data_IF_758324651000
#
_entry.id   IF_758324651000
#
_cell.length_a   1.000
_cell.length_b   1.000
_cell.length_c   1.000
_cell.angle_alpha   90.00
_cell.angle_beta   90.00
_cell.angle_gamma   90.00
#
_symmetry.space_group_name_H-M   'P 1'
#
loop_
_entity.id
_entity.type
_entity.pdbx_description
1 polymer ?
#
# COMPACT_ATOMS: atom_id res chain seq x y z
N UNK A 1 -10.41 -15.22 -12.46
CA UNK A 1 -9.04 -15.11 -12.54
C UNK A 1 -8.96 -13.50 -13.21
N UNK A 2 -7.84 -13.19 -11.90
CA UNK A 2 -7.78 -11.43 -12.16
C UNK A 2 -7.07 -11.13 -13.10
N UNK A 3 -5.54 -12.33 -13.70
CA UNK A 3 -4.80 -11.97 -14.93
C UNK A 3 -4.53 -13.16 -15.47
N UNK A 4 -4.54 -13.30 -16.58
CA UNK A 4 -4.01 -14.16 -17.85
C UNK A 4 -2.85 -14.44 -17.44
N UNK A 5 -2.42 -15.46 -18.39
CA UNK A 5 -1.56 -16.28 -18.16
C UNK A 5 -0.64 -16.27 -19.35
N UNK A 6 0.25 -15.68 -19.92
CA UNK A 6 0.46 -15.82 -21.27
C UNK A 6 2.09 -16.21 -21.10
N UNK A 7 2.74 -16.71 -22.64
CA UNK A 7 4.36 -17.04 -22.67
C UNK A 7 4.52 -16.16 -23.50
N UNK A 8 6.01 -15.74 -23.60
CA UNK A 8 6.82 -14.87 -23.71
C UNK A 8 8.39 -15.30 -23.92
N UNK A 9 8.89 -15.35 -25.12
CA UNK A 9 10.21 -16.29 -25.22
C UNK A 9 11.10 -15.34 -25.18
N UNK A 10 10.62 -13.89 -25.56
CA UNK A 10 12.09 -12.71 -25.59
C UNK A 10 12.22 -12.24 -24.24
N UNK A 11 12.18 -12.50 -23.21
CA UNK A 11 12.12 -12.42 -21.50
C UNK A 11 13.47 -12.89 -21.02
N UNK A 12 14.58 -12.18 -20.72
CA UNK A 12 15.67 -12.59 -19.51
C UNK A 12 15.47 -13.13 -18.36
N UNK A 13 13.93 -12.85 -17.91
CA UNK A 13 13.28 -13.47 -16.49
C UNK A 13 12.20 -14.29 -16.60
N UNK A 14 12.45 -15.22 -15.71
CA UNK A 14 11.49 -16.65 -15.51
C UNK A 14 9.90 -16.25 -15.97
N UNK A 15 9.89 -15.34 -15.12
CA UNK A 15 8.26 -14.62 -14.97
C UNK A 15 8.34 -13.33 -14.54
N UNK A 16 7.02 -12.43 -14.63
CA UNK A 16 7.42 -11.23 -14.34
C UNK A 16 5.46 -11.20 -14.35
N UNK A 17 5.36 -10.05 -13.77
CA UNK A 17 3.63 -9.95 -13.38
C UNK A 17 3.71 -8.36 -13.74
N UNK A 18 2.53 -8.06 -14.38
CA UNK A 18 2.09 -6.45 -14.40
C UNK A 18 0.87 -6.72 -15.74
N UNK A 19 0.11 -5.54 -16.00
CA UNK A 19 -1.06 -4.95 -16.44
C UNK A 19 -1.91 -6.09 -16.22
N UNK A 20 -2.42 -6.58 -15.60
CA UNK A 20 -3.11 -7.78 -15.39
C UNK A 20 -2.88 -9.18 -16.18
N UNK A 21 -1.48 -10.01 -16.54
CA UNK A 21 -1.14 -10.45 -16.59
C UNK A 21 0.45 -11.02 -15.91
N UNK A 22 0.20 -12.17 -15.98
CA UNK A 22 1.38 -13.27 -15.50
C UNK A 22 2.69 -13.95 -16.72
N UNK A 23 3.19 -12.99 -17.26
CA UNK A 23 4.34 -13.78 -18.27
C UNK A 23 5.01 -14.60 -17.75
N UNK A 24 5.76 -15.54 -19.07
CA UNK A 24 6.68 -16.68 -18.20
C UNK A 24 7.21 -17.24 -19.51
N UNK A 25 8.57 -17.23 -19.71
CA UNK A 25 9.49 -17.72 -20.60
C UNK A 25 9.91 -19.59 -20.46
N UNK A 26 9.04 -19.81 -21.39
CA UNK A 26 9.00 -21.46 -21.37
C UNK A 26 10.78 -21.98 -21.86
N UNK A 27 11.44 -21.26 -22.41
CA UNK A 27 12.97 -22.11 -22.40
C UNK A 27 14.12 -21.82 -21.24
N UNK A 28 13.70 -20.80 -20.50
CA UNK A 28 14.31 -20.74 -19.04
C UNK A 28 13.21 -21.12 -17.97
N UNK A 29 12.22 -21.94 -18.41
CA UNK A 29 11.87 -23.12 -17.47
C UNK A 29 12.19 -24.50 -17.96
N UNK A 30 12.40 -25.00 -18.94
CA UNK A 30 12.47 -26.45 -19.67
C UNK A 30 14.04 -27.21 -18.46
N UNK A 31 14.80 -26.36 -17.48
CA UNK A 31 15.43 -27.08 -17.06
C UNK A 31 15.05 -26.59 -15.72
N UNK A 32 14.12 -25.84 -15.20
CA UNK A 32 13.94 -26.19 -13.88
C UNK A 32 13.00 -27.42 -13.52
N UNK A 33 13.04 -27.35 -12.09
CA UNK A 33 12.27 -28.44 -11.79
C UNK A 33 10.86 -28.08 -11.54
N UNK A 34 9.98 -29.03 -10.65
CA UNK A 34 9.03 -28.67 -10.98
C UNK A 34 8.49 -27.80 -9.62
N UNK A 35 9.27 -27.96 -8.36
CA UNK A 35 9.08 -27.12 -7.75
C UNK A 35 9.91 -25.73 -7.80
N UNK A 36 10.62 -25.41 -8.58
CA UNK A 36 11.15 -24.13 -8.62
C UNK A 36 10.31 -23.48 -9.49
N UNK A 37 9.45 -24.16 -10.63
CA UNK A 37 8.44 -23.26 -11.10
C UNK A 37 7.43 -23.00 -10.23
N UNK A 38 6.65 -24.03 -9.54
CA UNK A 38 5.66 -23.73 -8.32
C UNK A 38 6.22 -22.28 -7.46
N UNK A 39 7.34 -22.56 -6.96
CA UNK A 39 7.83 -21.39 -6.05
C UNK A 39 8.28 -19.89 -6.90
N UNK A 40 8.59 -20.03 -8.21
CA UNK A 40 8.45 -18.81 -9.07
C UNK A 40 7.05 -18.28 -9.10
N UNK A 41 6.33 -18.97 -9.58
CA UNK A 41 4.79 -18.56 -9.50
C UNK A 41 3.82 -18.10 -8.29
N UNK A 42 4.57 -18.75 -7.21
CA UNK A 42 4.01 -18.46 -6.09
C UNK A 42 4.58 -16.72 -5.66
N UNK A 43 6.14 -16.76 -6.22
CA UNK A 43 6.29 -15.27 -5.78
C UNK A 43 5.43 -14.48 -6.42
N UNK A 44 5.23 -14.62 -7.70
CA UNK A 44 4.58 -13.84 -8.33
C UNK A 44 3.16 -13.94 -8.05
N UNK A 45 2.32 -14.42 -7.34
CA UNK A 45 1.00 -14.20 -7.15
C UNK A 45 1.24 -13.29 -5.57
N UNK A 46 2.25 -13.90 -4.53
CA UNK A 46 2.49 -12.75 -3.57
C UNK A 46 2.59 -11.39 -4.01
N UNK A 47 3.43 -11.20 -5.31
CA UNK A 47 3.62 -9.94 -5.56
C UNK A 47 2.53 -9.41 -5.44
N UNK A 48 1.48 -10.29 -6.42
CA UNK A 48 -0.31 -9.43 -6.98
C UNK A 48 -0.86 -9.16 -5.28
N UNK A 49 -0.45 -10.23 -4.59
CA UNK A 49 -1.29 -9.83 -3.33
C UNK A 49 -0.98 -8.60 -2.09
N UNK A 50 0.27 -8.61 -2.38
CA UNK A 50 0.97 -7.62 -1.73
C UNK A 50 0.78 -6.21 -2.71
N UNK A 51 0.12 -6.23 -4.40
CA UNK A 51 0.31 -5.07 -4.97
C UNK A 51 1.42 -4.30 -5.35
N UNK A 52 2.43 -4.81 -5.12
CA UNK A 52 3.65 -3.99 -5.55
C UNK A 52 3.64 -3.78 -7.19
N UNK A 53 2.78 -5.09 -8.12
CA UNK A 53 3.00 -4.46 -9.58
C UNK A 53 1.67 -3.10 -9.88
N UNK A 54 1.06 -2.64 -8.96
CA UNK A 54 0.09 -2.28 -8.86
C UNK A 54 -0.41 -0.51 -8.13
N UNK A 55 0.61 -0.81 -7.23
CA UNK A 55 0.22 0.77 -6.03
C UNK A 55 1.85 0.47 -5.83
N UNK A 56 1.98 1.72 -5.22
CA UNK A 56 3.78 1.86 -4.29
C UNK A 56 4.53 2.17 -5.40
N UNK A 57 4.59 2.37 -6.43
CA UNK A 57 5.84 2.76 -7.17
C UNK A 57 6.29 4.34 -6.96
N UNK A 58 7.19 4.57 -7.00
CA UNK A 58 7.76 5.85 -6.77
C UNK A 58 7.84 6.47 -7.98
N UNK A 59 8.01 8.13 -8.28
CA UNK A 59 8.29 8.75 -9.22
C UNK A 59 9.80 8.57 -10.14
N UNK A 60 10.11 7.79 -11.22
CA UNK A 60 11.17 7.89 -11.72
C UNK A 60 11.46 6.39 -11.20
N UNK A 61 10.75 5.02 -11.40
CA UNK A 61 11.52 4.41 -10.86
C UNK A 61 13.08 3.61 -11.39
N UNK A 62 13.66 3.14 -10.26
CA UNK A 62 15.09 1.91 -10.32
C UNK A 62 14.32 0.61 -10.56
N UNK A 63 13.63 -0.18 -11.88
CA UNK A 63 13.05 -1.02 -11.72
C UNK A 63 13.93 -2.23 -11.22
N UNK A 64 14.94 -2.69 -11.14
CA UNK A 64 15.89 -3.68 -10.95
C UNK A 64 15.99 -3.48 -9.41
N UNK A 65 15.51 -2.52 -9.04
CA UNK A 65 15.95 -2.02 -7.28
C UNK A 65 14.19 -2.40 -6.86
N UNK A 66 13.11 -1.97 -7.68
CA UNK A 66 12.12 -2.38 -7.35
C UNK A 66 11.80 -4.20 -7.33
N UNK A 67 11.86 -4.75 -8.45
CA UNK A 67 12.13 -6.29 -8.02
C UNK A 67 13.28 -6.85 -6.97
N UNK A 68 14.34 -6.03 -6.44
CA UNK A 68 14.95 -6.65 -5.71
C UNK A 68 14.20 -6.29 -4.24
N UNK A 69 13.74 -5.18 -4.22
CA UNK A 69 13.12 -4.72 -2.94
C UNK A 69 11.54 -5.85 -2.65
N UNK A 70 11.29 -5.73 -3.67
CA UNK A 70 10.06 -6.65 -3.62
C UNK A 70 10.62 -8.26 -3.30
N UNK A 71 11.62 -8.82 -3.64
CA UNK A 71 12.31 -10.07 -3.73
C UNK A 71 12.55 -10.47 -2.29
N UNK A 72 13.55 -9.45 -1.26
CA UNK A 72 13.69 -9.57 -0.18
C UNK A 72 12.22 -9.44 0.62
N UNK A 73 11.23 -8.76 0.40
CA UNK A 73 10.11 -8.58 1.59
C UNK A 73 9.74 -9.97 1.19
N UNK A 74 9.05 -10.43 0.21
CA UNK A 74 8.76 -11.68 0.13
C UNK A 74 9.25 -12.87 0.90
N UNK A 75 11.07 -12.91 0.90
CA UNK A 75 11.55 -13.75 1.64
C UNK A 75 11.72 -13.81 3.01
N UNK A 76 11.51 -12.34 3.38
CA UNK A 76 11.51 -12.32 4.44
C UNK A 76 10.00 -12.65 5.28
N UNK A 77 8.94 -11.73 4.56
CA UNK A 77 7.54 -11.53 5.27
C UNK A 77 6.60 -12.71 4.97
N UNK A 78 7.11 -13.53 3.78
CA UNK A 78 5.83 -13.97 3.37
C UNK A 78 6.48 -15.60 3.72
N UNK A 79 7.40 -15.65 2.98
CA UNK A 79 8.35 -17.16 2.89
C UNK A 79 9.79 -17.52 2.68
N UNK A 80 10.68 -17.92 3.21
CA UNK A 80 11.78 -17.86 2.61
C UNK A 80 11.92 -19.02 1.16
N UNK A 81 12.58 -18.37 0.36
CA UNK A 81 12.85 -18.62 -0.78
C UNK A 81 14.27 -18.63 -1.73
N UNK A 82 15.34 -19.96 -1.00
CA UNK A 82 16.63 -19.88 -1.64
C UNK A 82 17.14 -19.63 -3.17
N UNK A 83 15.70 -18.96 -3.91
CA UNK A 83 16.47 -18.39 -5.00
C UNK A 83 16.27 -17.02 -4.54
N UNK A 84 15.66 -16.55 -4.00
CA UNK A 84 15.61 -14.73 -3.73
C UNK A 84 16.86 -14.57 -2.82
N UNK A 85 17.60 -13.30 -2.96
CA UNK A 85 18.54 -13.04 -1.98
C UNK A 85 17.89 -12.15 -0.82
N UNK A 86 17.89 -12.61 0.27
CA UNK A 86 17.69 -12.25 1.18
C UNK A 86 18.35 -10.22 1.87
N UNK A 87 17.82 -9.77 2.79
CA UNK A 87 17.96 -8.05 2.79
C UNK A 87 19.96 -8.91 3.74
N UNK A 88 20.55 -9.56 4.47
CA UNK A 88 21.83 -10.00 4.71
C UNK A 88 22.79 -9.74 3.33
N UNK A 89 21.90 -10.57 2.28
CA UNK A 89 23.08 -10.82 1.39
C UNK A 89 23.13 -8.88 0.74
N UNK A 90 22.17 -7.75 0.64
CA UNK A 90 22.69 -6.22 0.60
C UNK A 90 23.17 -5.48 1.53
N UNK A 91 23.93 -6.25 2.53
CA UNK A 91 24.07 -5.74 3.63
C UNK A 91 22.92 -4.50 4.65
N UNK A 92 21.82 -5.09 4.27
CA UNK A 92 20.34 -4.69 5.01
C UNK A 92 20.09 -5.32 6.35
N UNK A 93 19.35 -4.15 7.16
CA UNK A 93 18.78 -4.78 8.46
C UNK A 93 17.24 -5.38 7.92
N UNK A 94 17.03 -6.34 8.65
CA UNK A 94 15.47 -7.18 8.59
C UNK A 94 14.72 -6.38 8.84
N UNK A 95 13.42 -7.11 8.56
CA UNK A 95 12.70 -6.16 9.18
C UNK A 95 11.99 -4.61 8.51
N UNK A 96 12.48 -4.44 7.34
CA UNK A 96 12.25 -3.28 6.73
C UNK A 96 10.86 -3.50 5.93
N UNK A 97 10.41 -2.13 5.65
CA UNK A 97 9.51 -2.49 4.95
C UNK A 97 9.63 -2.31 3.15
N UNK A 98 8.48 -2.86 2.42
CA UNK A 98 9.07 -2.65 0.92
C UNK A 98 9.60 -1.52 0.29
N UNK A 99 8.83 -0.58 0.87
CA UNK A 99 9.42 0.94 0.34
C UNK A 99 10.77 1.47 1.11
N UNK A 100 10.78 0.86 2.33
CA UNK A 100 12.32 1.11 2.87
C UNK A 100 13.33 0.61 2.01
N UNK A 101 13.20 -0.90 1.90
CA UNK A 101 13.94 -1.37 1.05
C UNK A 101 14.49 -1.19 -0.19
N UNK A 102 13.09 -0.69 -0.89
CA UNK A 102 13.68 0.12 -2.24
C UNK A 102 14.59 1.35 -2.14
N UNK A 103 14.19 2.19 -1.11
CA UNK A 103 14.99 3.59 -0.70
C UNK A 103 16.49 3.19 -0.79
N UNK A 104 17.17 1.94 0.35
CA UNK A 104 18.51 1.94 0.72
C UNK A 104 18.52 0.80 -1.03
N UNK A 105 18.14 -0.05 -1.69
CA UNK A 105 18.50 -0.71 -2.79
C UNK A 105 18.93 -0.06 -3.90
N UNK A 106 18.27 1.24 -4.07
CA UNK A 106 17.97 2.23 -5.15
C UNK A 106 19.49 2.75 -4.99
N UNK A 107 20.31 2.76 -4.30
CA UNK A 107 21.60 2.98 -4.00
C UNK A 107 22.76 2.06 -4.87
N UNK A 108 22.19 0.84 -4.39
CA UNK A 108 23.19 -0.30 -4.41
C UNK A 108 22.88 -1.31 -6.13
N UNK A 109 21.06 -1.38 -5.96
CA UNK A 109 21.61 -1.80 -7.34
C UNK A 109 21.49 -0.74 -8.81
N UNK A 110 22.87 -0.79 -9.78
CA UNK A 110 22.95 -0.08 -11.02
C UNK A 110 21.55 0.29 -11.25
N UNK A 111 20.96 1.26 -11.76
CA UNK A 111 20.12 1.12 -13.54
C UNK A 111 20.35 0.82 -14.43
N UNK A 112 20.04 -0.18 -15.06
CA UNK A 112 20.08 -0.72 -16.24
C UNK A 112 20.52 -0.17 -17.36
N UNK A 113 19.54 1.37 -17.38
CA UNK A 113 19.94 2.85 -18.51
C UNK A 113 21.01 3.22 -18.56
N UNK A 114 21.91 3.00 -17.22
CA UNK A 114 23.10 3.66 -16.96
C UNK A 114 24.05 2.43 -16.86
N UNK A 115 23.60 1.31 -16.74
CA UNK A 115 25.43 0.83 -16.79
C UNK A 115 25.92 1.01 -18.35
N UNK A 116 27.26 1.60 -17.63
CA UNK A 116 28.46 1.22 -19.03
C UNK A 116 28.68 -0.14 -18.93
N UNK A 117 29.59 -0.69 -19.96
CA UNK A 117 29.52 -2.07 -20.43
C UNK A 117 30.37 -2.63 -19.90
N UNK A 118 31.83 -2.32 -18.78
CA UNK A 118 32.60 -2.50 -17.93
C UNK A 118 32.20 -3.23 -16.76
N UNK A 119 30.79 -4.02 -16.60
CA UNK A 119 30.94 -4.70 -15.61
C UNK A 119 30.98 -6.72 -15.75
N UNK A 120 30.75 -7.40 -14.90
CA UNK A 120 30.56 -8.97 -14.70
C UNK A 120 29.67 -8.98 -14.99
N UNK A 121 29.50 -9.75 -16.74
CA UNK A 121 28.59 -10.04 -17.52
C UNK A 121 27.19 -11.04 -16.73
N UNK A 122 27.84 -11.98 -15.62
CA UNK A 122 26.66 -12.35 -15.40
C UNK A 122 25.74 -11.30 -14.00
N UNK A 123 26.28 -10.38 -13.39
CA UNK A 123 26.26 -9.55 -12.67
C UNK A 123 24.79 -8.37 -13.57
N UNK A 124 25.28 -7.91 -14.61
CA UNK A 124 24.44 -7.25 -15.10
C UNK A 124 23.40 -8.14 -16.28
N UNK A 125 23.43 -9.69 -16.44
CA UNK A 125 22.44 -10.36 -16.54
C UNK A 125 21.19 -10.33 -15.65
N UNK A 126 21.65 -10.43 -14.41
CA UNK A 126 20.95 -10.94 -13.42
C UNK A 126 20.07 -9.65 -13.18
N UNK A 127 20.62 -7.92 -13.18
CA UNK A 127 19.84 -6.80 -13.31
C UNK A 127 18.82 -6.44 -14.30
N UNK A 128 19.92 -6.70 -15.75
CA UNK A 128 18.95 -7.30 -16.67
C UNK A 128 17.63 -7.92 -16.53
N UNK A 129 17.71 -9.13 -16.24
CA UNK A 129 16.01 -9.58 -15.62
C UNK A 129 15.65 -9.01 -14.59
N UNK A 130 16.31 -8.53 -13.58
CA UNK A 130 15.11 -8.02 -12.34
C UNK A 130 14.16 -6.80 -13.00
N UNK A 131 15.27 -5.82 -13.91
CA UNK A 131 14.70 -4.84 -14.77
C UNK A 131 13.52 -4.89 -15.59
N UNK A 132 13.42 -6.28 -15.80
CA UNK A 132 12.48 -6.58 -16.83
C UNK A 132 11.18 -6.84 -16.02
N UNK A 133 11.36 -7.36 -15.18
CA UNK A 133 10.35 -8.56 -14.01
C UNK A 133 9.58 -7.20 -13.60
N UNK A 134 9.63 -5.87 -13.22
CA UNK A 134 9.07 -4.78 -13.09
C UNK A 134 8.80 -4.03 -14.19
N UNK A 135 8.98 -4.18 -15.60
CA UNK A 135 9.21 -3.32 -16.39
C UNK A 135 7.17 -3.11 -16.75
N UNK A 136 6.45 -4.64 -16.67
CA UNK A 136 5.20 -4.55 -16.51
C UNK A 136 4.37 -3.37 -15.47
N UNK A 137 5.12 -3.40 -14.47
CA UNK A 137 4.58 -2.40 -13.21
C UNK A 137 4.06 -1.22 -13.92
N UNK A 138 2.43 -0.73 -13.41
CA UNK A 138 1.90 0.47 -13.96
C UNK A 138 1.05 0.65 -12.56
N UNK A 139 0.94 1.95 -12.47
CA UNK A 139 -0.32 2.49 -11.29
C UNK A 139 -1.79 1.87 -11.69
N UNK A 140 -2.35 0.64 -11.55
CA UNK A 140 -3.74 0.53 -11.57
C UNK A 140 -5.01 0.35 -10.33
N UNK A 141 -5.39 1.61 -9.72
CA UNK A 141 -6.70 1.70 -8.76
C UNK A 141 -7.05 0.49 -8.29
N UNK A 142 -7.99 0.50 -9.47
CA UNK A 142 -8.87 -0.11 -9.96
C UNK A 142 -8.33 -1.96 -9.67
N UNK A 143 -7.46 -2.26 -10.62
CA UNK A 143 -6.79 -3.64 -10.46
C UNK A 143 -6.32 -4.37 -8.87
N UNK A 144 -5.72 -3.22 -7.72
CA UNK A 144 -5.06 -3.40 -6.77
C UNK A 144 -6.93 -3.58 -6.08
N UNK A 145 -7.82 -2.52 -5.72
CA UNK A 145 -9.01 -2.97 -4.99
C UNK A 145 -10.09 -4.52 -5.49
N UNK A 146 -9.54 -4.92 -6.93
CA UNK A 146 -10.11 -5.86 -7.13
C UNK A 146 -9.58 -7.21 -6.02
N UNK A 147 -8.48 -6.63 -6.42
CA UNK A 147 -7.25 -7.91 -5.48
C UNK A 147 -7.80 -7.47 -4.15
N UNK A 148 -7.24 -6.26 -3.20
CA UNK A 148 -8.47 -6.24 -1.94
C UNK A 148 -9.56 -6.89 -1.60
N UNK A 149 -10.72 -6.50 -3.00
CA UNK A 149 -12.24 -7.60 -2.54
C UNK A 149 -12.05 -9.17 -2.84
N UNK A 150 -11.30 -9.41 -3.75
CA UNK A 150 -10.72 -10.71 -3.40
C UNK A 150 -10.19 -11.22 -2.09
N UNK A 151 -9.07 -11.18 -1.56
CA UNK A 151 -8.51 -11.16 -0.45
C UNK A 151 -9.90 -10.76 0.75
N UNK A 152 -10.56 -9.73 0.91
CA UNK A 152 -11.51 -9.94 1.84
C UNK A 152 -12.84 -10.75 2.18
N UNK A 153 -13.03 -11.24 0.37
CA UNK A 153 -13.67 -12.04 0.48
C UNK A 153 -13.15 -13.42 0.86
N UNK A 154 -12.08 -14.05 0.66
CA UNK A 154 -11.15 -14.99 1.38
C UNK A 154 -11.20 -15.26 3.02
N UNK A 155 -10.87 -13.83 3.15
CA UNK A 155 -11.23 -13.67 4.57
C UNK A 155 -12.53 -14.06 5.30
N UNK A 156 -13.48 -13.56 4.56
CA UNK A 156 -15.31 -13.67 5.19
C UNK A 156 -15.49 -15.07 5.00
N UNK A 157 -15.17 -15.71 4.43
CA UNK A 157 -14.81 -17.32 4.08
C UNK A 157 -14.30 -18.22 4.77
N UNK A 158 -13.37 -17.49 5.28
CA UNK A 158 -12.59 -18.44 5.96
C UNK A 158 -11.40 -19.63 4.87
N UNK A 159 -11.49 -19.00 3.97
CA UNK A 159 -10.99 -20.29 2.67
C UNK A 159 -9.16 -19.95 2.14
N UNK A 160 -8.27 -19.63 2.90
CA UNK A 160 -7.17 -19.17 3.39
C UNK A 160 -6.26 -20.41 2.49
N UNK A 161 -6.77 -21.50 2.93
CA UNK A 161 -6.32 -22.96 2.59
C UNK A 161 -5.06 -23.70 3.56
N UNK A 162 -4.01 -23.77 2.98
CA UNK A 162 -2.43 -23.95 3.87
C UNK A 162 -1.72 -23.19 3.89
N UNK A 163 -2.06 -21.37 3.74
CA UNK A 163 -1.45 -20.29 3.89
C UNK A 163 -1.18 -19.95 5.34
N UNK A 164 0.46 -19.26 5.46
CA UNK A 164 0.74 -19.71 6.83
C UNK A 164 0.25 -18.43 7.90
N UNK A 165 0.05 -18.57 9.36
CA UNK A 165 -0.57 -17.53 9.37
C UNK A 165 0.15 -15.83 9.18
N UNK A 166 1.67 -16.05 9.47
CA UNK A 166 2.34 -14.70 9.12
C UNK A 166 1.96 -14.11 7.57
N UNK A 167 2.07 -14.98 6.67
CA UNK A 167 1.19 -14.18 5.42
C UNK A 167 0.45 -13.85 5.50
N UNK A 168 -0.56 -14.17 6.02
CA UNK A 168 -1.94 -14.09 6.05
C UNK A 168 -2.21 -12.70 6.90
N UNK A 169 -1.29 -12.42 7.64
CA UNK A 169 -1.09 -10.84 8.68
C UNK A 169 -0.58 -10.07 7.75
N UNK A 170 0.69 -10.18 7.07
CA UNK A 170 1.01 -9.77 6.17
C UNK A 170 0.19 -9.27 4.77
N UNK A 171 -0.53 -9.86 4.51
CA UNK A 171 -1.83 -9.66 3.09
C UNK A 171 -2.60 -8.73 4.19
N UNK A 172 -2.87 -8.90 4.89
CA UNK A 172 -4.29 -8.49 5.40
C UNK A 172 -3.83 -7.17 6.12
N UNK A 173 -2.37 -6.85 6.36
CA UNK A 173 -1.81 -5.44 6.78
C UNK A 173 -1.41 -4.89 5.48
N UNK A 174 -1.17 -5.08 4.20
CA UNK A 174 -1.28 -4.27 3.06
C UNK A 174 -2.55 -4.15 2.89
N UNK A 175 -4.01 -4.00 3.28
CA UNK A 175 -5.33 -4.02 2.90
C UNK A 175 -5.35 -2.39 3.22
N UNK A 176 -5.27 -1.46 2.88
CA UNK A 176 -5.74 -0.27 3.41
C UNK A 176 -7.55 -0.40 3.26
N UNK A 177 -7.83 -0.29 4.72
CA UNK A 177 -9.09 -0.22 5.33
C UNK A 177 -9.17 1.16 5.00
N UNK A 178 -10.61 1.36 4.15
CA UNK A 178 -11.18 2.73 3.69
C UNK A 178 -11.89 3.41 5.41
N UNK A 179 -10.50 3.82 6.07
CA UNK A 179 -11.23 4.42 7.31
C UNK A 179 -12.32 5.35 6.86
N UNK A 180 -13.73 5.06 7.58
CA UNK A 180 -15.00 6.31 6.99
C UNK A 180 -15.02 7.28 8.21
N UNK A 181 -14.40 8.17 7.97
CA UNK A 181 -13.67 9.54 8.62
C UNK A 181 -15.27 10.27 9.04
N UNK A 182 -16.01 9.83 7.64
CA UNK A 182 -17.74 10.29 8.20
C UNK A 182 -18.24 9.79 9.56
N UNK A 183 -17.54 8.66 9.64
CA UNK A 183 -18.25 7.57 11.04
C UNK A 183 -17.35 8.33 12.25
N UNK A 184 -16.02 8.55 11.78
CA UNK A 184 -15.04 9.05 12.93
C UNK A 184 -15.48 10.30 13.72
N UNK A 185 -15.56 11.03 12.42
CA UNK A 185 -15.95 12.43 13.12
C UNK A 185 -17.42 12.62 13.40
N UNK A 186 -18.58 12.02 13.08
CA UNK A 186 -19.95 12.41 13.77
C UNK A 186 -19.44 11.87 15.21
N UNK A 187 -18.62 10.73 15.55
CA UNK A 187 -18.59 10.23 16.65
C UNK A 187 -18.02 11.65 17.42
N UNK A 188 -16.83 12.22 16.61
CA UNK A 188 -15.70 13.67 17.49
C UNK A 188 -16.95 14.33 17.27
N UNK A 189 -17.85 14.36 16.44
CA UNK A 189 -18.93 15.90 16.83
C UNK A 189 -19.70 15.55 18.25
N UNK A 190 -20.05 14.67 18.25
CA UNK A 190 -20.89 14.59 19.54
C UNK A 190 -20.32 14.93 20.80
N UNK A 191 -18.90 14.60 20.81
CA UNK A 191 -17.74 15.26 21.53
C UNK A 191 -17.49 16.50 22.21
N UNK A 192 -17.56 17.42 20.82
CA UNK A 192 -17.20 18.45 20.68
C UNK A 192 -18.38 19.10 21.27
N UNK A 193 -19.44 18.96 21.33
CA UNK A 193 -20.54 19.74 21.76
C UNK A 193 -20.77 19.20 23.16
N UNK A 194 -20.74 20.68 24.13
CA UNK A 194 -20.39 20.96 25.59
C UNK A 194 -21.98 20.25 25.70
N UNK A 195 -21.98 19.48 26.97
CA UNK A 195 -23.30 19.47 27.79
C UNK A 195 -23.89 20.74 28.36
N UNK A 196 -23.17 22.02 28.40
CA UNK A 196 -23.60 23.23 29.01
C UNK A 196 -24.45 23.88 27.70
N UNK A 197 -25.79 24.08 28.52
CA UNK A 197 -26.67 25.08 27.99
C UNK A 197 -26.36 26.52 27.90
N UNK A 198 -26.52 27.34 27.00
CA UNK A 198 -26.36 28.85 27.04
C UNK A 198 -27.86 29.32 26.34
N UNK A 199 -28.43 30.12 27.45
CA UNK A 199 -29.78 30.87 27.45
C UNK A 199 -29.54 32.09 25.50
N UNK A 200 -30.31 32.27 24.77
CA UNK A 200 -30.00 32.64 24.10
C UNK A 200 -31.14 33.47 23.63
N UNK A 201 -31.63 34.96 23.16
CA UNK A 201 -32.87 35.17 22.32
C UNK A 201 -32.79 35.17 21.01
N UNK A 202 -31.87 34.67 20.88
CA UNK A 202 -31.72 34.47 19.04
C UNK A 202 -32.62 33.20 18.89
N UNK A 203 -33.56 32.33 19.54
CA UNK A 203 -34.25 31.47 19.48
C UNK A 203 -35.26 31.40 20.39
N UNK A 204 -36.39 31.11 19.79
CA UNK A 204 -37.56 30.97 20.99
C UNK A 204 -37.48 30.01 21.71
N UNK A 205 -38.07 29.90 23.20
CA UNK A 205 -38.20 28.74 23.69
C UNK A 205 -39.38 27.58 23.29
N UNK A 206 -38.83 26.59 23.10
CA UNK A 206 -39.62 25.55 22.18
C UNK A 206 -41.29 24.90 23.17
N UNK A 207 -41.01 25.32 24.54
CA UNK A 207 -42.22 25.46 25.64
C UNK A 207 -42.89 26.64 25.83
N UNK A 208 -42.62 27.66 25.62
CA UNK A 208 -42.78 28.86 26.55
C UNK A 208 -42.97 30.01 25.63
N UNK A 209 -43.04 29.68 24.05
CA UNK A 209 -43.05 30.46 23.19
C UNK A 209 -41.92 31.70 22.87
N UNK A 210 -42.01 33.10 22.38
CA UNK A 210 -41.20 34.01 22.01
C UNK A 210 -40.73 34.87 23.32
N UNK A 211 -41.40 34.27 24.47
CA UNK A 211 -41.56 35.24 25.75
C UNK A 211 -40.43 34.94 26.57
N UNK A 212 -39.37 34.00 26.16
CA UNK A 212 -38.82 32.83 26.80
C UNK A 212 -37.37 32.77 25.97
N UNK A 213 -36.32 33.17 26.10
CA UNK A 213 -34.97 32.49 25.68
C UNK A 213 -35.33 31.23 25.46
N UNK A 214 -34.61 30.88 24.47
CA UNK A 214 -34.53 29.64 23.85
C UNK A 214 -32.90 28.97 24.44
N UNK A 215 -32.48 28.04 24.50
CA UNK A 215 -31.41 27.45 24.56
C UNK A 215 -30.38 26.84 23.72
N UNK A 216 -29.09 27.37 23.36
CA UNK A 216 -28.05 26.88 22.85
C UNK A 216 -27.13 25.97 23.54
N UNK A 217 -26.45 24.75 22.61
CA UNK A 217 -25.37 23.97 22.85
C UNK A 217 -24.58 25.04 23.10
N UNK A 218 -23.25 25.00 24.39
CA UNK A 218 -21.94 25.98 23.53
C UNK A 218 -20.98 25.37 23.29
N UNK A 219 -20.67 25.50 22.02
CA UNK A 219 -19.21 24.68 21.42
C UNK A 219 -18.41 24.61 22.17
N UNK A 220 -17.31 23.00 22.33
CA UNK A 220 -15.99 23.51 22.70
C UNK A 220 -15.07 24.42 22.08
N UNK A 221 -14.66 24.97 22.83
CA UNK A 221 -14.19 26.22 21.78
C UNK A 221 -12.48 25.78 20.90
N UNK A 222 -11.97 24.69 21.98
CA UNK A 222 -10.28 23.99 21.41
C UNK A 222 -10.47 22.89 20.70
N UNK A 223 -10.09 22.71 19.85
CA UNK A 223 -9.73 21.08 19.11
C UNK A 223 -8.45 21.25 18.81
N UNK A 224 -7.69 20.28 19.69
CA UNK A 224 -6.02 20.01 18.82
C UNK A 224 -6.19 19.09 18.37
N UNK A 225 -5.53 19.15 16.93
CA UNK A 225 -5.66 18.19 15.91
C UNK A 225 -3.93 17.94 14.95
N UNK A 226 -3.62 17.09 15.71
CA UNK A 226 -2.28 16.32 15.50
C UNK A 226 -2.28 15.68 14.07
N UNK A 227 -1.86 16.13 12.87
CA UNK A 227 -1.51 15.17 11.57
C UNK A 227 -0.27 15.21 11.52
N UNK A 228 -0.52 13.48 11.34
CA UNK A 228 1.31 12.70 11.14
C UNK A 228 1.35 12.72 9.76
N UNK A 229 2.85 13.78 9.48
CA UNK A 229 3.13 13.53 8.26
C UNK A 229 4.14 12.83 7.50
N UNK A 230 3.78 11.59 8.25
CA UNK A 230 4.91 10.18 7.71
C UNK A 230 5.09 10.34 6.37
N UNK A 231 6.14 9.82 5.67
CA UNK A 231 6.36 9.87 3.95
C UNK A 231 5.19 8.87 3.20
N UNK A 232 4.29 8.11 4.12
CA UNK A 232 3.17 7.76 3.16
C UNK A 232 2.17 8.08 3.05
N UNK A 233 2.37 9.45 3.77
CA UNK A 233 0.87 10.64 3.09
C UNK A 233 1.04 11.02 1.56
N UNK A 234 0.25 10.81 1.04
CA UNK A 234 0.30 11.42 -0.41
C UNK A 234 -0.43 12.97 0.16
N UNK A 235 0.01 13.84 -1.11
CA UNK A 235 -1.02 15.26 -0.92
C UNK A 235 -2.26 15.35 -1.49
N UNK A 236 -3.14 14.35 -1.68
CA UNK A 236 -4.14 14.11 -2.01
C UNK A 236 -4.91 13.92 -0.63
N UNK A 237 -4.49 12.98 0.48
CA UNK A 237 -4.45 12.56 1.78
C UNK A 237 -4.44 13.77 2.57
N UNK A 238 -3.36 14.83 2.51
CA UNK A 238 -3.49 16.06 2.89
C UNK A 238 -4.36 16.85 3.05
N UNK A 239 -4.72 17.05 1.42
CA UNK A 239 -5.73 17.97 0.88
C UNK A 239 -7.39 17.57 1.66
N UNK A 240 -7.45 16.35 1.59
CA UNK A 240 -8.37 15.37 2.23
C UNK A 240 -8.17 16.19 3.79
N UNK A 241 -7.73 15.94 4.50
CA UNK A 241 -7.20 16.01 5.92
C UNK A 241 -7.72 17.82 6.15
N UNK A 242 -7.22 18.31 5.47
CA UNK A 242 -7.45 20.29 5.79
C UNK A 242 -8.44 20.09 5.04
N UNK A 243 -9.56 19.82 4.55
CA UNK A 243 -10.41 19.97 4.10
C UNK A 243 -11.88 19.31 4.76
N UNK A 244 -11.12 18.48 6.01
CA UNK A 244 -12.15 17.98 7.06
C UNK A 244 -12.11 18.88 8.55
N UNK A 245 -10.75 19.51 8.69
CA UNK A 245 -10.36 20.61 9.76
C UNK A 245 -11.40 21.81 9.14
N UNK A 246 -10.82 21.97 7.82
CA UNK A 246 -11.81 23.29 7.38
C UNK A 246 -13.46 23.31 8.31
N UNK A 247 -13.81 22.33 7.54
CA UNK A 247 -15.30 21.94 7.96
C UNK A 247 -15.62 22.68 9.05
N UNK A 248 -14.83 22.20 10.79
CA UNK A 248 -14.32 22.34 12.00
C UNK A 248 -14.49 23.83 12.14
N UNK A 249 -13.79 24.45 11.42
CA UNK A 249 -14.15 26.16 11.44
C UNK A 249 -15.56 26.56 11.55
N UNK A 250 -16.37 26.24 10.19
CA UNK A 250 -17.77 26.65 9.81
C UNK A 250 -18.17 25.98 10.79
N UNK A 251 -18.08 25.44 11.82
CA UNK A 251 -18.60 25.29 13.24
C UNK A 251 -18.48 25.84 14.15
N UNK A 252 -17.38 26.95 14.14
CA UNK A 252 -16.89 27.93 15.03
C UNK A 252 -15.92 27.47 16.21
N UNK A 253 -15.08 26.44 15.78
CA UNK A 253 -14.33 25.44 16.44
C UNK A 253 -12.98 25.96 16.11
N UNK A 254 -12.49 26.22 17.04
CA UNK A 254 -10.93 27.28 17.03
C UNK A 254 -10.23 25.91 17.08
N UNK A 255 -9.35 25.15 15.88
CA UNK A 255 -8.20 24.51 15.65
C UNK A 255 -6.69 25.11 16.15
N UNK A 256 -6.30 24.52 17.00
CA UNK A 256 -5.05 24.27 17.10
C UNK A 256 -4.28 23.84 16.31
N UNK A 257 -3.50 23.54 15.50
CA UNK A 257 -2.35 22.92 14.56
C UNK A 257 -0.89 22.84 15.87
#
# INVERSE_FOLDING_TARGET
>A
CTHKLEHNSDMSCSFRTGRRRIEYNPELLKDKSTEEIEQGLKNEVTRILLKHPYQRMPQNPNHSALTTASDVTINEHCYPDKNLKDAAYYNLENGLSYEEYYRKLRYICPDFNAMQENGDEKIQLEYKAAAEASELWDEDKEMADKVNLQIQKAQKTNQWGSVSGNFQETIMASIKIPMDYRRILSQFRASIISQRRKLTRMKSNRRYGFEFMGSQFEPKTHLLVAVDVSGSIDSDDLMHFFSIINRFFSYGVEVIN
#
